data_IF_866823532145
#
_entry.id   IF_866823532145
#
_cell.length_a   1.000
_cell.length_b   1.000
_cell.length_c   1.000
_cell.angle_alpha   90.00
_cell.angle_beta   90.00
_cell.angle_gamma   90.00
#
_symmetry.space_group_name_H-M   'P 1'
#
loop_
_entity.id
_entity.type
_entity.pdbx_description
1 polymer ?
#
# COMPACT_ATOMS: atom_id res chain seq x y z
N UNK A 1 2.07 1.34 -10.03
CA UNK A 1 0.64 0.53 -10.87
C UNK A 1 -0.13 1.14 -10.87
N UNK A 2 -0.18 1.53 -11.70
CA UNK A 2 -1.29 2.37 -12.73
C UNK A 2 -2.77 1.63 -12.66
N UNK A 3 -3.11 0.65 -12.37
CA UNK A 3 -4.51 0.11 -12.07
C UNK A 3 -4.66 0.23 -10.93
N UNK A 4 -3.91 0.75 -10.00
CA UNK A 4 -4.41 1.18 -8.36
C UNK A 4 -5.32 2.10 -8.20
N UNK A 5 -4.51 3.42 -8.83
CA UNK A 5 -4.89 4.57 -8.74
C UNK A 5 -6.28 5.03 -8.91
N UNK A 6 -6.36 3.93 -10.69
CA UNK A 6 -7.76 4.25 -11.18
C UNK A 6 -9.05 3.55 -10.80
N UNK A 7 -8.85 2.17 -9.81
CA UNK A 7 -9.67 1.70 -9.11
C UNK A 7 -9.70 2.64 -7.92
N UNK A 8 -9.01 3.01 -6.91
CA UNK A 8 -8.97 4.38 -5.91
C UNK A 8 -10.14 5.41 -6.71
N UNK A 9 -9.67 5.66 -7.43
CA UNK A 9 -10.89 6.85 -7.75
C UNK A 9 -11.78 7.12 -7.97
N UNK A 10 -12.46 5.70 -8.97
CA UNK A 10 -13.52 5.33 -8.97
C UNK A 10 -14.09 4.72 -7.89
N UNK A 11 -13.60 4.01 -7.17
CA UNK A 11 -14.49 4.00 -5.72
C UNK A 11 -14.80 5.14 -5.34
N UNK A 12 -14.51 5.75 -4.64
CA UNK A 12 -14.65 6.97 -4.16
C UNK A 12 -15.10 8.47 -5.06
N UNK A 13 -15.02 8.48 -6.28
CA UNK A 13 -15.74 9.31 -7.17
C UNK A 13 -17.29 8.82 -7.12
N UNK A 14 -17.73 6.95 -6.62
CA UNK A 14 -18.51 6.71 -6.69
C UNK A 14 -19.13 6.78 -4.98
N UNK A 15 -18.89 6.81 -4.17
CA UNK A 15 -18.79 7.10 -2.35
C UNK A 15 -19.14 8.27 -2.24
N UNK A 16 -18.02 9.33 -3.05
CA UNK A 16 -18.23 10.90 -2.38
C UNK A 16 -17.96 11.63 -3.22
N UNK A 17 -19.20 12.15 -4.31
CA UNK A 17 -19.00 12.75 -5.21
C UNK A 17 -18.72 14.04 -5.34
N UNK A 18 -18.04 15.01 -6.06
CA UNK A 18 -17.45 16.63 -6.33
C UNK A 18 -17.01 16.95 -5.04
N UNK A 19 -16.21 16.17 -4.08
CA UNK A 19 -15.22 16.42 -3.20
C UNK A 19 -13.46 16.44 -3.61
N UNK A 20 -13.10 16.78 -4.58
CA UNK A 20 -11.71 16.48 -4.89
C UNK A 20 -10.52 16.17 -4.10
N UNK A 21 -10.88 16.93 -2.97
CA UNK A 21 -10.26 17.04 -1.41
C UNK A 21 -9.60 15.19 -1.23
N UNK A 22 -11.00 14.85 -0.58
CA UNK A 22 -11.28 12.93 -0.53
C UNK A 22 -10.55 12.35 -1.68
N UNK A 23 -10.32 12.42 -2.70
CA UNK A 23 -9.77 11.52 -3.55
C UNK A 23 -8.35 11.96 -3.56
N UNK A 24 -8.00 13.02 -3.72
CA UNK A 24 -6.35 13.20 -3.46
C UNK A 24 -5.88 12.63 -1.64
N UNK A 25 -6.38 12.63 -0.86
CA UNK A 25 -6.22 11.82 0.19
C UNK A 25 -6.49 10.39 0.12
N UNK A 26 -7.23 9.90 -0.60
CA UNK A 26 -7.61 8.33 -0.57
C UNK A 26 -6.53 7.47 -1.71
N UNK A 27 -6.41 8.43 -2.64
CA UNK A 27 -5.22 7.95 -3.52
C UNK A 27 -3.98 8.13 -2.93
N UNK A 28 -3.82 9.13 -2.19
CA UNK A 28 -2.35 9.31 -1.48
C UNK A 28 -2.19 8.11 -0.27
N UNK A 29 -3.21 7.85 0.29
CA UNK A 29 -3.14 6.41 1.07
C UNK A 29 -3.28 5.25 0.41
N UNK A 30 -3.99 5.25 -0.26
CA UNK A 30 -4.14 3.98 -0.79
C UNK A 30 -2.38 3.44 -1.89
N UNK A 31 -1.75 4.54 -2.40
CA UNK A 31 -0.97 4.38 -3.31
C UNK A 31 0.38 4.45 -2.27
N UNK A 32 0.64 5.23 -0.90
CA UNK A 32 1.78 4.95 -0.42
C UNK A 32 1.61 3.75 0.83
N UNK A 33 0.28 2.95 1.19
CA UNK A 33 0.27 1.69 1.75
C UNK A 33 0.64 0.70 1.22
N UNK A 34 0.30 0.59 0.04
CA UNK A 34 0.44 -0.50 -0.85
C UNK A 34 1.85 -0.32 -1.42
N UNK A 35 2.50 0.43 -1.57
CA UNK A 35 3.87 0.89 -2.21
C UNK A 35 5.07 0.21 -0.60
N UNK A 36 4.38 0.53 0.49
CA UNK A 36 5.02 0.33 1.68
C UNK A 36 4.93 -1.30 1.92
N UNK A 37 3.61 -1.81 1.72
CA UNK A 37 3.40 -3.39 1.86
C UNK A 37 3.78 -4.09 1.21
N UNK A 38 4.23 -3.89 -0.70
CA UNK A 38 5.24 -4.32 -1.49
C UNK A 38 6.38 -4.47 -1.03
N UNK A 39 7.05 -3.63 -0.35
CA UNK A 39 8.52 -3.51 0.29
C UNK A 39 8.50 -4.21 1.88
N UNK A 40 7.61 -4.37 2.43
CA UNK A 40 7.69 -5.05 3.27
C UNK A 40 7.34 -6.78 3.13
N UNK A 41 6.48 -6.96 2.00
CA UNK A 41 6.79 -8.39 1.45
C UNK A 41 8.19 -8.78 0.53
N UNK A 42 8.86 -7.96 0.37
CA UNK A 42 9.80 -8.47 -0.37
C UNK A 42 10.81 -8.55 0.59
N UNK A 43 11.29 -7.92 1.24
CA UNK A 43 11.94 -7.54 2.45
C UNK A 43 11.94 -9.17 3.62
N UNK A 44 10.51 -9.52 3.66
CA UNK A 44 10.11 -10.74 4.34
C UNK A 44 10.75 -12.08 3.76
N UNK A 45 10.34 -11.54 2.13
CA UNK A 45 10.83 -13.07 1.62
C UNK A 45 12.76 -12.79 1.16
N UNK A 46 13.09 -11.90 1.18
CA UNK A 46 14.94 -12.48 1.32
C UNK A 46 15.26 -12.44 3.05
N UNK A 47 14.56 -11.88 4.19
CA UNK A 47 14.49 -12.54 4.91
C UNK A 47 14.22 -13.96 5.28
N UNK A 48 13.34 -14.84 4.78
CA UNK A 48 13.60 -15.86 4.56
C UNK A 48 14.09 -16.71 4.00
N UNK A 49 14.88 -16.10 2.72
CA UNK A 49 15.85 -16.80 1.87
C UNK A 49 16.87 -16.71 2.93
N UNK A 50 17.20 -16.05 3.81
CA UNK A 50 18.19 -15.81 4.57
C UNK A 50 18.37 -16.38 5.85
N UNK A 51 17.00 -17.06 6.39
CA UNK A 51 16.65 -17.71 7.44
C UNK A 51 16.38 -17.03 8.56
N UNK A 52 16.05 -15.65 8.56
CA UNK A 52 15.90 -14.96 9.44
C UNK A 52 14.59 -15.29 9.93
N UNK A 53 14.73 -15.24 11.58
CA UNK A 53 13.18 -15.35 11.64
C UNK A 53 12.23 -14.45 11.94
N UNK A 54 10.96 -14.41 11.18
CA UNK A 54 9.85 -13.52 10.54
C UNK A 54 9.55 -12.69 11.64
N UNK A 55 9.53 -13.21 13.23
CA UNK A 55 8.96 -12.28 13.92
C UNK A 55 9.90 -11.08 14.07
N UNK A 56 11.17 -11.12 13.99
CA UNK A 56 12.22 -10.61 14.66
C UNK A 56 12.67 -9.41 13.56
N UNK A 57 12.15 -9.91 12.13
CA UNK A 57 12.09 -9.20 11.05
C UNK A 57 10.87 -7.87 11.01
N UNK A 58 9.68 -8.45 11.47
CA UNK A 58 8.83 -7.64 11.55
C UNK A 58 8.86 -6.14 12.22
N UNK A 59 9.57 -6.68 13.81
CA UNK A 59 9.84 -5.40 14.33
C UNK A 59 10.85 -4.75 14.19
N UNK A 60 11.57 -4.82 13.57
CA UNK A 60 12.93 -4.18 12.84
C UNK A 60 12.35 -3.09 12.09
N UNK A 61 11.63 -3.59 11.19
CA UNK A 61 11.23 -3.08 9.56
C UNK A 61 10.35 -2.15 9.87
#
# INVERSE_FOLDING_TARGET
>A
QPGLNVITELIIGYLYPGRPLANVAFKTYGYISMSQALMFLSDFKLGHYMKIPPRSMFVVQ
#
